data_IF_540649651527
#
_entry.id   IF_540649651527
#
_cell.length_a   1.000
_cell.length_b   1.000
_cell.length_c   1.000
_cell.angle_alpha   90.00
_cell.angle_beta   90.00
_cell.angle_gamma   90.00
#
_symmetry.space_group_name_H-M   'P 1'
#
loop_
_entity.id
_entity.type
_entity.pdbx_description
1 polymer ?
#
# COMPACT_ATOMS: atom_id res chain seq x y z
N UNK A 1 -34.11 68.78 -71.16
CA UNK A 1 -32.67 68.76 -71.84
C UNK A 1 -31.35 68.40 -70.68
N UNK A 2 -30.04 67.15 -71.63
CA UNK A 2 -29.65 66.63 -71.23
C UNK A 2 -29.49 65.81 -69.99
N UNK A 3 -29.30 64.36 -70.66
CA UNK A 3 -28.36 63.21 -70.40
C UNK A 3 -27.21 63.96 -69.71
N UNK A 4 -26.86 62.76 -68.29
CA UNK A 4 -25.08 61.99 -68.76
C UNK A 4 -25.41 61.07 -68.19
N UNK A 5 -24.46 59.71 -68.69
CA UNK A 5 -24.16 59.06 -67.88
C UNK A 5 -22.78 58.85 -66.88
N UNK A 6 -22.58 58.03 -66.15
CA UNK A 6 -21.89 57.77 -65.75
C UNK A 6 -21.07 56.68 -66.19
N UNK A 7 -19.76 56.07 -66.26
CA UNK A 7 -18.96 55.13 -66.46
C UNK A 7 -18.75 53.82 -65.20
N UNK A 8 -18.58 52.62 -65.81
CA UNK A 8 -18.12 51.53 -64.81
C UNK A 8 -16.91 51.73 -64.04
N UNK A 9 -17.28 51.52 -62.81
CA UNK A 9 -15.75 50.95 -61.72
C UNK A 9 -15.87 49.40 -61.59
N UNK A 10 -14.50 49.26 -61.53
CA UNK A 10 -14.00 47.99 -61.71
C UNK A 10 -14.23 47.41 -60.16
N UNK A 11 -14.84 45.98 -60.04
CA UNK A 11 -14.60 45.08 -58.73
C UNK A 11 -13.13 44.68 -58.82
N UNK A 12 -12.62 45.00 -57.95
CA UNK A 12 -11.39 44.35 -57.71
C UNK A 12 -11.86 43.18 -57.09
N UNK A 13 -10.87 41.71 -57.11
CA UNK A 13 -11.71 41.10 -56.43
C UNK A 13 -10.75 40.99 -55.32
N UNK A 14 -10.94 41.04 -53.75
CA UNK A 14 -9.49 40.70 -52.91
C UNK A 14 -9.74 39.06 -53.12
N UNK A 15 -8.74 38.62 -53.07
CA UNK A 15 -8.31 37.18 -52.57
C UNK A 15 -8.14 36.74 -51.12
N UNK A 16 -8.89 36.04 -50.69
CA UNK A 16 -8.56 36.01 -48.91
C UNK A 16 -8.15 34.41 -49.57
N UNK A 17 -6.83 34.68 -48.44
CA UNK A 17 -6.31 33.65 -48.20
C UNK A 17 -6.63 32.80 -47.29
N UNK A 18 -6.50 31.78 -47.27
CA UNK A 18 -7.38 30.61 -46.61
C UNK A 18 -5.70 30.04 -45.63
N UNK A 19 -5.57 30.57 -44.81
CA UNK A 19 -4.15 29.93 -44.13
C UNK A 19 -5.05 29.10 -43.02
N UNK A 20 -5.26 27.49 -43.41
CA UNK A 20 -6.01 26.40 -42.24
C UNK A 20 -4.64 26.08 -41.33
N UNK A 21 -4.97 26.78 -39.68
CA UNK A 21 -4.20 26.50 -39.10
C UNK A 21 -4.78 25.05 -38.63
N UNK A 22 -3.59 24.15 -39.12
CA UNK A 22 -3.58 22.77 -38.39
C UNK A 22 -3.28 23.28 -36.49
N UNK A 23 -4.42 22.67 -35.81
CA UNK A 23 -4.13 22.56 -34.42
C UNK A 23 -3.38 20.97 -34.32
N UNK A 24 -2.58 20.73 -34.31
CA UNK A 24 -2.22 19.51 -33.80
C UNK A 24 -1.88 19.16 -32.41
N UNK A 25 -3.35 18.65 -32.25
CA UNK A 25 -3.47 18.58 -30.71
C UNK A 25 -2.55 17.22 -30.26
N UNK A 26 -1.41 17.54 -29.78
CA UNK A 26 -0.46 16.63 -29.18
C UNK A 26 -0.96 16.23 -27.95
N UNK A 27 -1.56 14.82 -28.05
CA UNK A 27 -2.22 14.34 -26.62
C UNK A 27 -0.89 13.76 -25.98
N UNK A 28 -0.74 14.63 -25.00
CA UNK A 28 0.48 14.63 -23.99
C UNK A 28 -0.15 12.98 -23.06
N UNK A 29 0.61 12.36 -24.07
CA UNK A 29 0.76 10.90 -23.35
C UNK A 29 1.94 11.09 -21.94
N UNK A 30 1.03 11.10 -20.84
CA UNK A 30 1.35 10.97 -19.49
C UNK A 30 1.76 9.99 -19.53
N UNK A 31 3.52 9.54 -18.92
CA UNK A 31 4.17 8.39 -18.73
C UNK A 31 3.29 8.20 -17.48
N UNK A 32 2.64 6.82 -17.73
CA UNK A 32 2.24 5.94 -16.95
C UNK A 32 3.85 5.48 -15.94
N UNK A 33 3.15 6.27 -14.81
CA UNK A 33 4.64 5.88 -13.58
C UNK A 33 4.38 4.10 -13.45
N UNK A 34 5.46 3.63 -14.20
CA UNK A 34 5.44 2.38 -13.78
C UNK A 34 5.69 2.20 -12.14
N UNK A 35 4.91 1.98 -11.56
CA UNK A 35 4.70 1.87 -10.18
C UNK A 35 5.80 0.64 -10.18
N UNK A 36 7.42 0.54 -9.16
CA UNK A 36 8.25 -0.71 -9.29
C UNK A 36 7.64 -1.45 -9.26
N UNK A 37 7.57 -2.49 -10.52
CA UNK A 37 6.95 -3.67 -10.53
C UNK A 37 7.97 -5.00 -9.32
N UNK A 38 6.80 -5.50 -8.58
CA UNK A 38 7.72 -6.42 -8.06
C UNK A 38 8.12 -7.84 -8.57
N UNK A 39 9.47 -7.90 -8.41
CA UNK A 39 10.05 -8.61 -9.40
C UNK A 39 9.34 -10.34 -9.01
N UNK A 40 9.22 -11.07 -10.07
CA UNK A 40 8.72 -12.64 -10.01
C UNK A 40 9.94 -13.07 -9.14
N UNK A 41 9.28 -13.74 -8.14
CA UNK A 41 10.27 -14.58 -7.35
C UNK A 41 10.57 -15.71 -8.20
N UNK A 42 11.86 -16.30 -7.75
CA UNK A 42 12.04 -17.80 -8.40
C UNK A 42 11.42 -19.14 -7.73
N UNK A 43 11.70 -20.10 -8.52
CA UNK A 43 10.47 -21.49 -7.98
C UNK A 43 8.69 -20.94 -7.74
N UNK A 44 8.16 -21.97 -7.24
CA UNK A 44 6.88 -21.58 -6.60
C UNK A 44 6.40 -22.76 -8.02
N UNK A 45 4.62 -23.22 -7.69
CA UNK A 45 4.08 -24.06 -8.59
C UNK A 45 2.60 -23.40 -9.08
N UNK A 46 2.08 -23.46 -9.64
CA UNK A 46 1.30 -23.35 -10.50
C UNK A 46 -0.09 -23.86 -9.83
N UNK A 47 -1.19 -22.94 -9.14
CA UNK A 47 -2.30 -23.53 -8.57
C UNK A 47 -3.48 -23.11 -8.80
N UNK A 48 -4.51 -23.62 -8.19
CA UNK A 48 -6.42 -23.40 -9.08
C UNK A 48 -7.05 -22.52 -7.96
N UNK A 49 -7.23 -21.87 -8.44
CA UNK A 49 -8.31 -20.60 -7.17
C UNK A 49 -9.37 -21.51 -7.04
N UNK A 50 -9.82 -21.70 -6.04
CA UNK A 50 -11.39 -22.16 -5.89
C UNK A 50 -12.44 -21.04 -5.56
N UNK A 51 -12.10 -19.72 -4.76
CA UNK A 51 -12.41 -19.00 -3.73
C UNK A 51 -11.78 -17.84 -3.52
N UNK A 52 -11.65 -16.58 -3.86
CA UNK A 52 -11.16 -15.45 -3.10
C UNK A 52 -12.70 -15.21 -1.42
N UNK A 53 -11.46 -15.34 -0.66
CA UNK A 53 -12.38 -14.62 0.40
C UNK A 53 -12.31 -13.45 0.61
N UNK A 54 -11.18 -12.74 0.94
CA UNK A 54 -11.10 -11.33 1.26
C UNK A 54 -10.33 -11.02 -0.27
N UNK A 55 -9.62 -9.12 0.03
CA UNK A 55 -8.61 -8.71 -0.45
C UNK A 55 -6.81 -9.07 -0.21
N UNK A 56 -7.18 -9.95 0.85
CA UNK A 56 -5.55 -10.82 1.09
C UNK A 56 -5.38 -12.01 1.11
N UNK A 57 -7.05 -13.14 1.44
CA UNK A 57 -6.88 -14.30 1.54
C UNK A 57 -7.46 -15.07 0.15
N UNK A 58 -7.29 -16.26 -0.04
CA UNK A 58 -7.88 -17.09 -0.93
C UNK A 58 -8.13 -18.67 -0.69
N UNK A 59 -8.90 -19.59 -1.11
CA UNK A 59 -8.97 -20.68 -1.29
C UNK A 59 -8.53 -21.63 -2.32
N UNK A 60 -7.70 -22.63 -2.36
CA UNK A 60 -7.16 -23.14 -3.07
C UNK A 60 -8.08 -24.47 -3.35
N UNK A 61 -8.19 -25.25 -4.73
CA UNK A 61 -9.17 -26.39 -5.23
C UNK A 61 -8.40 -27.38 -4.14
N UNK A 62 -6.78 -27.67 -4.00
CA UNK A 62 -6.62 -28.93 -3.19
C UNK A 62 -6.50 -28.07 -2.15
N UNK A 63 -7.68 -27.56 -1.03
CA UNK A 63 -8.02 -27.32 -0.23
C UNK A 63 -7.26 -26.24 0.58
N UNK A 64 -6.27 -25.98 0.54
CA UNK A 64 -5.53 -24.90 1.49
C UNK A 64 -6.03 -23.59 1.46
N UNK A 65 -5.78 -22.85 2.33
CA UNK A 65 -5.91 -21.66 2.42
C UNK A 65 -5.00 -20.54 2.80
N UNK A 66 -4.99 -19.51 1.66
CA UNK A 66 -3.72 -19.20 0.72
C UNK A 66 -4.22 -17.63 1.94
N UNK A 67 -2.61 -16.79 2.88
CA UNK A 67 -2.75 -15.53 3.04
C UNK A 67 -1.03 -14.69 2.25
N UNK A 68 -1.93 -13.93 1.72
CA UNK A 68 -0.92 -13.12 1.16
C UNK A 68 -0.16 -12.36 1.75
N UNK A 69 1.23 -12.09 1.03
CA UNK A 69 2.61 -11.56 2.07
C UNK A 69 2.69 -10.63 1.18
N UNK A 70 2.83 -9.48 2.62
CA UNK A 70 3.21 -8.26 2.42
C UNK A 70 1.51 -7.71 1.68
N UNK A 71 0.95 -7.85 1.71
CA UNK A 71 -0.52 -6.77 2.09
C UNK A 71 -1.42 -6.27 3.23
N UNK A 72 -1.61 -6.15 4.09
CA UNK A 72 -3.16 -5.99 4.44
C UNK A 72 -4.08 -5.10 4.09
N UNK A 73 -5.30 -6.24 4.00
CA UNK A 73 -6.14 -5.50 3.25
C UNK A 73 -7.06 -5.57 4.40
N UNK A 74 -8.11 -4.31 4.24
CA UNK A 74 -9.55 -3.74 4.72
C UNK A 74 -10.22 -5.18 5.41
N UNK A 75 -10.53 -5.76 6.16
CA UNK A 75 -11.50 -6.66 6.68
C UNK A 75 -12.92 -6.47 6.12
N UNK A 76 -13.42 -7.37 5.14
CA UNK A 76 -14.73 -7.55 5.44
C UNK A 76 -15.51 -7.95 7.27
N UNK A 77 -16.28 -7.30 7.27
CA UNK A 77 -17.04 -7.58 8.87
C UNK A 77 -17.40 -8.49 8.70
N UNK A 78 -16.85 -9.78 10.05
CA UNK A 78 -17.22 -10.98 10.55
C UNK A 78 -18.54 -10.91 11.20
N UNK A 79 -19.11 -12.09 11.04
CA UNK A 79 -20.47 -12.56 12.40
C UNK A 79 -21.13 -11.10 12.53
N UNK A 80 -21.65 -9.98 11.48
CA UNK A 80 -22.28 -8.79 11.67
C UNK A 80 -21.75 -7.65 12.14
N UNK A 81 -20.46 -7.28 12.10
CA UNK A 81 -19.49 -6.69 12.46
C UNK A 81 -19.79 -5.85 10.90
N UNK A 82 -19.23 -4.34 10.73
CA UNK A 82 -19.22 -3.27 10.05
C UNK A 82 -17.57 -3.73 8.77
N UNK A 83 -18.16 -3.87 7.80
CA UNK A 83 -16.96 -4.11 6.92
C UNK A 83 -16.44 -2.81 6.83
N UNK A 84 -14.59 -3.21 7.01
CA UNK A 84 -13.88 -1.49 6.58
C UNK A 84 -14.46 -1.15 5.34
N UNK A 85 -13.82 0.26 5.38
CA UNK A 85 -13.68 0.57 3.93
C UNK A 85 -12.95 0.11 2.66
N UNK A 86 -13.33 -0.01 1.93
CA UNK A 86 -12.20 -0.38 1.01
C UNK A 86 -12.41 -2.09 0.68
N UNK A 87 -13.19 -2.76 1.70
CA UNK A 87 -12.92 -4.53 2.06
C UNK A 87 -13.37 -4.94 0.98
N UNK A 88 -14.33 -4.86 0.31
CA UNK A 88 -15.53 -5.26 -0.74
C UNK A 88 -14.56 -4.76 -2.11
N UNK A 89 -14.05 -3.86 -1.99
CA UNK A 89 -13.40 -3.64 -3.65
C UNK A 89 -12.06 -4.18 -3.89
N UNK A 90 -11.41 -4.11 -2.18
CA UNK A 90 -9.99 -4.93 -2.33
C UNK A 90 -10.44 -6.71 -2.74
N UNK A 91 -11.36 -7.34 -2.16
CA UNK A 91 -11.91 -8.77 -2.55
C UNK A 91 -12.47 -8.86 -4.05
N UNK A 92 -13.06 -7.66 -4.53
CA UNK A 92 -13.23 -7.67 -5.88
C UNK A 92 -12.01 -7.36 -7.07
N UNK A 93 -11.28 -6.55 -6.69
CA UNK A 93 -10.67 -6.73 -7.07
C UNK A 93 -9.09 -7.97 -7.62
N UNK A 94 -9.15 -8.88 -6.18
CA UNK A 94 -8.46 -9.83 -6.10
C UNK A 94 -8.85 -10.74 -6.95
N UNK A 95 -10.18 -10.99 -7.13
CA UNK A 95 -11.28 -12.01 -7.78
C UNK A 95 -10.89 -11.81 -9.09
N UNK A 96 -10.76 -10.37 -9.94
CA UNK A 96 -10.63 -10.16 -11.45
C UNK A 96 -9.49 -10.56 -11.43
N UNK A 97 -8.26 -9.94 -10.74
CA UNK A 97 -7.17 -10.86 -11.10
C UNK A 97 -7.06 -11.99 -10.99
N UNK A 98 -7.56 -13.12 -10.65
CA UNK A 98 -7.94 -14.08 -10.80
C UNK A 98 -8.39 -14.80 -11.77
N UNK A 99 -9.64 -14.34 -12.11
CA UNK A 99 -10.25 -14.70 -13.24
C UNK A 99 -9.87 -13.96 -14.48
N UNK A 100 -8.98 -13.11 -14.38
CA UNK A 100 -8.33 -12.83 -15.75
C UNK A 100 -6.76 -13.84 -16.16
N UNK A 101 -6.45 -14.47 -14.69
CA UNK A 101 -5.64 -15.66 -15.17
C UNK A 101 -6.51 -17.16 -15.31
N UNK A 102 -7.72 -17.18 -15.76
CA UNK A 102 -8.38 -18.41 -15.60
C UNK A 102 -8.48 -19.06 -14.46
N UNK A 103 -8.77 -18.50 -13.24
CA UNK A 103 -8.65 -19.42 -12.04
C UNK A 103 -6.61 -19.64 -11.48
N UNK A 104 -5.81 -19.76 -12.22
CA UNK A 104 -4.85 -20.18 -12.39
C UNK A 104 -3.49 -19.10 -11.61
N UNK A 105 -2.76 -19.13 -10.90
CA UNK A 105 -2.09 -18.40 -10.22
C UNK A 105 -0.60 -19.20 -10.25
N UNK A 106 0.67 -18.46 -10.07
CA UNK A 106 1.71 -18.87 -9.70
C UNK A 106 1.86 -18.18 -8.23
N UNK A 107 1.85 -19.57 -7.72
CA UNK A 107 1.84 -19.37 -5.80
C UNK A 107 3.94 -19.78 -5.37
N UNK A 108 4.25 -18.96 -4.90
CA UNK A 108 5.40 -18.86 -4.32
C UNK A 108 5.57 -18.53 -2.64
N UNK A 109 5.77 -19.99 -2.23
CA UNK A 109 5.79 -19.48 -0.90
C UNK A 109 6.75 -18.96 0.11
N UNK A 110 6.38 -18.27 0.97
CA UNK A 110 7.55 -17.72 2.23
C UNK A 110 8.63 -18.08 2.57
N UNK A 111 9.56 -17.67 3.48
CA UNK A 111 10.48 -18.66 3.76
C UNK A 111 9.81 -19.16 5.05
N UNK A 112 8.75 -18.38 5.64
CA UNK A 112 7.52 -18.92 6.83
C UNK A 112 6.63 -19.61 5.93
N UNK A 113 6.30 -20.94 5.86
CA UNK A 113 5.27 -20.88 4.56
C UNK A 113 3.82 -21.19 5.14
N UNK A 114 3.97 -21.56 6.84
CA UNK A 114 2.51 -21.22 6.98
C UNK A 114 2.38 -20.51 8.49
N UNK A 115 1.46 -19.69 8.71
CA UNK A 115 1.09 -19.05 9.92
C UNK A 115 0.43 -20.31 10.82
N UNK A 116 0.32 -19.11 12.16
CA UNK A 116 -0.52 -19.92 13.64
C UNK A 116 -1.83 -20.36 13.43
N UNK A 117 -2.57 -19.92 12.64
CA UNK A 117 -4.08 -20.63 11.97
C UNK A 117 -3.86 -21.37 11.08
N UNK A 118 -2.44 -21.88 10.70
CA UNK A 118 -3.19 -23.13 9.45
C UNK A 118 -2.48 -22.43 7.64
N UNK A 119 -2.70 -21.19 7.71
CA UNK A 119 -2.99 -20.62 6.42
C UNK A 119 -1.41 -20.46 5.68
N UNK A 120 -1.25 -21.23 4.75
CA UNK A 120 -0.04 -21.37 3.31
C UNK A 120 0.37 -19.75 3.51
N UNK A 121 1.82 -19.09 3.75
CA UNK A 121 2.00 -17.75 3.54
C UNK A 121 2.26 -17.77 2.09
N UNK A 122 2.49 -16.91 0.71
CA UNK A 122 2.67 -16.61 -0.18
C UNK A 122 2.38 -16.14 -1.12
N UNK A 123 3.67 -15.11 -2.06
CA UNK A 123 3.42 -14.22 -2.83
C UNK A 123 2.86 -15.26 -4.28
N UNK A 124 1.75 -14.50 -5.04
CA UNK A 124 1.13 -14.93 -5.76
C UNK A 124 1.27 -14.22 -7.04
N UNK A 125 1.13 -14.78 -8.29
CA UNK A 125 1.88 -14.10 -9.41
C UNK A 125 0.77 -14.81 -10.26
N UNK A 126 0.26 -13.19 -11.31
CA UNK A 126 -0.51 -13.87 -12.65
C UNK A 126 0.19 -14.37 -13.58
N UNK A 127 0.03 -14.66 -15.18
CA UNK A 127 0.27 -15.52 -15.72
C UNK A 127 1.31 -14.41 -16.90
N UNK A 128 1.19 -13.29 -16.52
CA UNK A 128 2.42 -12.21 -16.86
C UNK A 128 3.62 -12.21 -15.62
N UNK A 129 3.60 -13.01 -14.74
CA UNK A 129 4.95 -12.95 -13.39
C UNK A 129 4.26 -11.65 -12.74
N UNK A 130 3.10 -10.78 -12.96
CA UNK A 130 3.45 -9.50 -11.78
C UNK A 130 2.43 -9.76 -10.57
N UNK A 131 3.17 -9.43 -9.21
CA UNK A 131 2.78 -9.60 -8.56
C UNK A 131 1.57 -9.03 -7.93
N UNK A 132 0.09 -10.24 -7.21
CA UNK A 132 -0.91 -9.72 -7.25
C UNK A 132 -0.94 -8.59 -5.95
N UNK A 133 -0.79 -8.37 -5.29
CA UNK A 133 0.26 -8.45 -3.68
C UNK A 133 0.04 -6.58 -4.09
N UNK A 134 1.31 -6.79 -4.93
CA UNK A 134 1.74 -5.37 -5.64
C UNK A 134 0.64 -4.75 -6.07
N UNK A 135 -0.02 -5.19 -7.17
CA UNK A 135 -1.03 -4.60 -7.77
C UNK A 135 -2.45 -4.05 -7.23
N UNK A 136 -2.82 -4.85 -6.32
CA UNK A 136 -3.60 -4.00 -5.16
C UNK A 136 -3.05 -3.32 -4.14
N UNK A 137 -1.66 -2.77 -3.68
CA UNK A 137 -0.81 -2.32 -3.03
C UNK A 137 -1.20 -0.92 -3.89
N UNK A 138 -0.75 -1.05 -5.50
CA UNK A 138 -0.77 0.14 -6.06
C UNK A 138 -1.31 0.92 -6.52
N UNK A 139 -2.96 0.35 -6.70
CA UNK A 139 -4.44 0.43 -6.70
C UNK A 139 -4.58 1.31 -5.00
N UNK A 140 -4.35 1.58 -3.95
CA UNK A 140 -4.55 1.36 -2.60
C UNK A 140 -5.88 0.62 -2.05
N UNK A 141 -5.61 -0.63 -2.41
CA UNK A 141 -6.51 -1.75 -1.66
C UNK A 141 -6.16 -2.32 -1.04
N UNK A 142 -5.22 -2.04 -0.11
CA UNK A 142 -4.77 -2.81 1.07
C UNK A 142 -3.39 -1.96 1.55
N UNK A 143 -2.88 -2.24 3.00
CA UNK A 143 -1.46 -1.63 3.67
C UNK A 143 -0.19 -2.71 3.15
N UNK A 144 1.02 -1.88 2.49
CA UNK A 144 2.06 -2.11 2.71
C UNK A 144 2.55 -3.14 4.01
N UNK A 145 2.76 -4.66 4.23
CA UNK A 145 2.88 -4.68 5.31
C UNK A 145 4.75 -5.53 5.46
N UNK A 146 5.22 -5.38 5.95
CA UNK A 146 6.69 -6.32 6.28
C UNK A 146 7.09 -7.21 7.55
N UNK A 147 6.78 -8.27 7.41
CA UNK A 147 6.39 -9.36 8.52
C UNK A 147 7.68 -10.55 8.22
N UNK A 148 9.02 -10.00 9.38
CA UNK A 148 9.86 -11.36 9.11
C UNK A 148 9.48 -12.60 9.60
N UNK A 149 10.45 -13.89 8.75
CA UNK A 149 11.47 -13.45 7.62
C UNK A 149 10.69 -13.45 6.38
N UNK A 150 9.13 -13.42 6.19
CA UNK A 150 8.67 -12.99 4.66
C UNK A 150 8.58 -11.70 3.88
N UNK A 151 9.68 -11.26 4.08
CA UNK A 151 10.48 -9.73 3.49
C UNK A 151 10.96 -9.21 2.66
N UNK A 152 11.21 -10.41 1.49
CA UNK A 152 11.60 -10.21 0.42
C UNK A 152 11.18 -9.03 -0.56
N UNK A 153 10.29 -8.97 -0.86
CA UNK A 153 9.37 -8.13 -1.43
C UNK A 153 9.12 -6.58 -0.87
N UNK A 154 9.17 -6.40 0.42
CA UNK A 154 9.16 -5.38 1.03
C UNK A 154 9.32 -4.06 0.71
N UNK A 155 10.23 -3.56 -0.10
CA UNK A 155 11.24 -2.65 -0.60
C UNK A 155 10.24 -2.54 -1.79
N UNK A 156 9.53 -3.21 -3.00
CA UNK A 156 8.98 -2.89 -3.90
C UNK A 156 7.08 -2.55 -3.29
N UNK A 157 6.73 -3.08 -2.66
CA UNK A 157 5.69 -3.45 -1.77
C UNK A 157 4.64 -2.16 -1.49
N UNK A 158 5.91 -1.43 -0.66
CA UNK A 158 6.47 -0.31 -0.09
C UNK A 158 6.16 0.79 -1.13
N UNK A 159 6.98 0.96 -2.33
CA UNK A 159 6.76 1.63 -3.45
C UNK A 159 5.99 1.69 -3.71
N UNK A 160 5.50 0.58 -4.32
CA UNK A 160 3.97 0.69 -4.58
C UNK A 160 2.56 1.53 -4.00
N UNK A 161 2.75 0.98 -2.73
CA UNK A 161 2.27 2.20 -1.70
C UNK A 161 2.17 3.42 -1.67
N UNK A 162 3.18 3.51 -1.89
CA UNK A 162 3.55 5.19 -1.95
C UNK A 162 3.12 5.83 -3.58
N UNK A 163 3.13 5.17 -4.04
CA UNK A 163 2.57 5.49 -5.54
C UNK A 163 0.72 6.11 -5.18
N UNK A 164 0.21 4.80 -4.66
CA UNK A 164 -0.98 4.78 -3.86
C UNK A 164 -1.16 6.10 -3.38
N UNK A 165 -0.25 6.37 -2.03
CA UNK A 165 -0.97 7.54 -1.52
C UNK A 165 -0.64 8.92 -2.11
N UNK A 166 0.90 8.79 -2.63
CA UNK A 166 0.85 10.08 -3.85
C UNK A 166 -0.43 10.09 -4.71
N UNK A 167 -1.34 9.84 -5.28
CA UNK A 167 -2.28 9.55 -6.11
C UNK A 167 -3.46 9.61 -5.17
N UNK A 168 -3.49 9.38 -3.94
CA UNK A 168 -4.84 9.42 -3.26
C UNK A 168 -5.82 8.51 -3.31
N UNK A 169 -5.09 6.68 -3.84
CA UNK A 169 -5.76 5.93 -3.64
C UNK A 169 -6.54 5.34 -2.76
N UNK A 170 -7.87 4.39 -2.96
CA UNK A 170 -8.12 3.68 -2.14
C UNK A 170 -8.20 4.18 -0.41
N UNK A 171 -7.50 3.33 -0.17
CA UNK A 171 -7.41 3.49 1.37
C UNK A 171 -6.70 4.74 1.93
N UNK A 172 -6.08 5.22 1.03
CA UNK A 172 -5.58 6.92 0.95
C UNK A 172 -6.09 7.87 0.53
N UNK A 173 -7.44 7.60 0.03
CA UNK A 173 -8.12 9.17 -0.77
C UNK A 173 -8.22 9.94 0.82
N UNK A 174 -8.72 9.71 2.00
CA UNK A 174 -8.19 10.31 3.59
C UNK A 174 -6.97 9.81 4.03
N UNK A 175 -6.52 10.63 4.72
CA UNK A 175 -5.04 10.07 5.40
C UNK A 175 -5.97 9.02 6.75
N UNK A 176 -5.08 7.89 7.05
CA UNK A 176 -5.87 6.94 7.49
C UNK A 176 -5.01 6.94 8.85
N UNK A 177 -4.20 7.57 9.14
CA UNK A 177 -3.02 7.82 9.44
C UNK A 177 -3.55 8.11 11.48
N UNK A 178 -3.58 7.09 11.93
CA UNK A 178 -4.06 7.56 13.82
C UNK A 178 -2.67 8.09 14.42
N UNK A 179 -3.00 9.51 14.86
CA UNK A 179 -2.14 9.81 15.96
C UNK A 179 -1.60 8.75 17.13
N UNK A 180 -0.96 8.75 17.52
CA UNK A 180 -0.53 7.91 18.96
C UNK A 180 -0.65 8.02 20.07
N UNK A 181 -1.23 9.39 20.39
CA UNK A 181 -1.99 9.97 21.40
C UNK A 181 -3.72 9.47 21.29
N UNK A 182 -4.04 9.21 20.47
CA UNK A 182 -5.32 9.06 20.26
C UNK A 182 -5.72 7.51 20.06
N UNK A 183 -4.76 6.49 20.14
CA UNK A 183 -5.24 5.27 20.12
C UNK A 183 -6.13 4.63 21.44
N UNK A 184 -7.34 3.94 20.77
CA UNK A 184 -8.44 3.69 21.80
C UNK A 184 -8.53 2.09 21.68
N UNK A 185 -8.49 1.26 20.38
CA UNK A 185 -8.56 0.02 20.26
C UNK A 185 -7.19 -0.82 20.07
N UNK A 186 -7.22 -2.38 20.08
CA UNK A 186 -6.23 -3.26 19.10
C UNK A 186 -6.89 -3.11 17.53
N UNK A 187 -5.49 -3.42 17.22
CA UNK A 187 -5.70 -3.78 15.94
C UNK A 187 -4.72 -3.24 15.09
N UNK A 188 -5.03 -3.48 13.59
CA UNK A 188 -3.89 -3.03 12.49
C UNK A 188 -4.12 -1.34 12.58
N UNK A 189 -2.65 -0.64 12.59
CA UNK A 189 -2.90 0.80 12.04
C UNK A 189 -1.16 1.11 11.41
N UNK A 190 -1.85 2.11 10.71
CA UNK A 190 -0.51 3.24 10.64
C UNK A 190 -0.75 4.40 11.41
N UNK A 191 0.35 4.28 12.14
CA UNK A 191 0.45 4.90 13.87
C UNK A 191 1.37 6.55 13.32
N UNK A 192 1.63 7.45 13.68
CA UNK A 192 2.22 8.73 13.72
C UNK A 192 2.29 9.38 14.92
N UNK A 193 3.43 9.84 15.33
CA UNK A 193 3.72 10.01 16.89
C UNK A 193 5.12 10.68 16.63
N UNK A 194 5.25 11.26 18.07
CA UNK A 194 7.24 11.88 18.04
C UNK A 194 7.44 11.05 19.10
N UNK A 195 8.80 10.16 18.17
CA UNK A 195 9.73 9.69 19.19
C UNK A 195 10.20 10.43 19.96
N UNK A 196 9.91 9.88 21.70
CA UNK A 196 10.06 10.72 22.69
C UNK A 196 11.98 10.38 22.97
N UNK A 197 12.03 8.97 22.82
CA UNK A 197 13.23 8.22 23.28
C UNK A 197 13.25 7.07 23.02
N UNK A 198 14.23 6.55 23.29
CA UNK A 198 14.93 4.75 22.61
C UNK A 198 15.74 4.46 23.81
N UNK A 199 14.80 3.01 24.54
CA UNK A 199 15.82 2.21 25.33
C UNK A 199 15.99 1.03 24.48
N UNK A 200 17.31 0.34 25.59
CA UNK A 200 17.57 -1.15 24.50
C UNK A 200 18.12 -1.59 25.99
N UNK A 201 17.12 -3.10 25.67
CA UNK A 201 17.60 -4.00 27.42
C UNK A 201 17.26 -5.40 26.21
N UNK A 202 17.19 -6.56 27.36
CA UNK A 202 17.07 -8.33 27.31
C UNK A 202 15.82 -8.15 26.41
N UNK A 203 14.69 -7.35 25.72
CA UNK A 203 13.43 -7.53 25.32
C UNK A 203 13.65 -7.04 23.35
N UNK A 204 15.01 -6.30 23.62
CA UNK A 204 14.68 -5.56 22.52
C UNK A 204 15.17 -4.17 22.14
N UNK A 205 14.65 -3.39 20.98
CA UNK A 205 14.66 -1.71 21.33
C UNK A 205 13.45 -1.72 21.33
N UNK A 206 13.54 -0.72 22.19
CA UNK A 206 12.28 -0.23 22.59
C UNK A 206 12.04 1.56 22.56
N UNK A 207 10.93 1.91 20.95
CA UNK A 207 11.00 3.65 20.78
C UNK A 207 9.63 4.33 21.43
N UNK A 208 9.79 5.18 22.40
CA UNK A 208 8.79 5.22 23.06
C UNK A 208 7.88 6.44 21.94
N UNK A 209 6.78 6.60 22.03
CA UNK A 209 6.60 7.51 21.18
C UNK A 209 5.36 8.58 22.44
N UNK A 210 4.96 9.94 21.58
CA UNK A 210 4.04 10.63 22.66
C UNK A 210 2.68 9.63 22.69
N UNK A 211 2.36 10.54 23.41
CA UNK A 211 0.45 9.57 24.11
C UNK A 211 1.33 8.38 24.81
N UNK A 212 0.70 7.44 24.90
CA UNK A 212 0.60 5.65 25.73
C UNK A 212 0.99 4.77 24.94
N UNK A 213 1.99 5.11 23.58
CA UNK A 213 2.42 3.61 22.72
C UNK A 213 4.02 3.80 22.76
N UNK A 214 4.25 1.97 22.78
CA UNK A 214 6.05 2.05 22.56
C UNK A 214 5.63 1.02 21.61
N UNK A 215 6.94 1.26 20.67
CA UNK A 215 6.91 0.61 19.17
C UNK A 215 8.30 -0.52 20.11
N UNK A 216 8.33 -1.60 19.74
CA UNK A 216 9.16 -2.81 20.01
C UNK A 216 9.65 -3.75 18.70
N UNK A 217 10.94 -3.71 18.86
CA UNK A 217 11.83 -4.39 17.92
C UNK A 217 12.39 -5.59 18.61
N UNK A 218 11.94 -6.56 18.56
CA UNK A 218 12.42 -8.12 19.02
C UNK A 218 13.79 -8.12 18.82
N UNK A 219 14.68 -8.31 19.86
CA UNK A 219 16.28 -8.58 20.02
C UNK A 219 17.06 -8.97 18.56
N UNK A 220 15.82 -10.63 18.08
CA UNK A 220 16.07 -11.16 16.79
C UNK A 220 16.38 -10.49 15.80
N UNK A 221 15.63 -9.17 15.67
CA UNK A 221 15.54 -8.16 14.82
C UNK A 221 15.97 -7.08 15.07
N UNK A 222 16.48 -6.50 16.20
CA UNK A 222 17.47 -5.46 16.06
C UNK A 222 18.52 -4.66 15.25
N UNK A 223 19.11 -6.17 14.40
CA UNK A 223 19.98 -5.74 12.95
C UNK A 223 19.53 -5.45 11.85
N UNK A 224 18.01 -5.60 11.56
CA UNK A 224 17.88 -4.99 10.88
C UNK A 224 17.61 -3.55 10.63
N UNK A 225 17.52 -3.24 11.57
CA UNK A 225 17.50 -1.75 12.08
C UNK A 225 18.22 -1.00 12.37
N UNK A 226 19.92 -1.46 12.07
CA UNK A 226 20.76 -1.04 12.11
C UNK A 226 21.17 0.04 11.47
N UNK A 227 20.95 0.10 10.40
CA UNK A 227 20.87 1.45 9.07
C UNK A 227 20.45 2.43 9.77
N UNK A 228 19.09 2.42 10.11
CA UNK A 228 18.18 3.69 10.59
C UNK A 228 18.87 4.08 11.18
N UNK A 229 18.85 5.93 11.08
CA UNK A 229 19.52 6.55 11.95
C UNK A 229 18.78 7.15 13.47
N UNK A 230 18.42 5.99 14.06
CA UNK A 230 16.97 6.42 14.99
C UNK A 230 17.31 7.31 16.30
N UNK A 231 18.80 7.12 16.85
CA UNK A 231 18.91 8.35 17.33
C UNK A 231 18.76 9.97 16.83
N UNK A 232 18.80 9.76 15.82
CA UNK A 232 18.69 11.34 14.95
C UNK A 232 18.07 11.99 14.30
N UNK A 233 16.16 10.42 14.89
CA UNK A 233 14.75 10.61 14.87
C UNK A 233 13.80 10.82 16.27
N UNK A 234 14.82 11.30 17.41
CA UNK A 234 14.64 11.70 18.39
C UNK A 234 14.11 13.07 18.32
N UNK A 235 12.64 13.55 18.83
CA UNK A 235 11.96 14.64 18.84
C UNK A 235 11.49 14.79 17.40
N UNK A 236 11.47 13.90 16.52
CA UNK A 236 11.15 13.96 14.96
C UNK A 236 9.75 13.09 14.74
N UNK A 237 8.95 13.53 13.75
CA UNK A 237 7.57 12.47 13.56
C UNK A 237 8.23 11.45 12.77
N UNK A 238 7.57 10.36 13.22
CA UNK A 238 7.50 9.14 12.54
C UNK A 238 6.08 8.48 12.32
N UNK A 239 6.15 7.83 11.53
CA UNK A 239 4.94 6.47 11.23
C UNK A 239 5.62 5.62 11.42
N UNK A 240 4.69 4.73 12.70
CA UNK A 240 4.83 3.14 12.49
C UNK A 240 3.58 2.42 12.13
N UNK A 241 4.00 1.07 11.41
CA UNK A 241 2.69 0.55 10.90
C UNK A 241 2.93 -1.12 11.56
N UNK A 242 1.43 -1.63 11.98
CA UNK A 242 1.16 -3.05 12.61
C UNK A 242 0.35 -3.13 13.65
N UNK A 243 0.02 -4.15 14.27
CA UNK A 243 -0.87 -4.46 14.92
C UNK A 243 -0.43 -3.87 16.20
N UNK A 244 -1.54 -3.24 17.03
CA UNK A 244 -1.28 -2.71 17.97
C UNK A 244 -1.85 -3.38 19.32
N UNK A 245 -1.40 -3.65 20.31
CA UNK A 245 -2.14 -4.64 21.37
C UNK A 245 -1.86 -3.88 23.17
N UNK A 246 -3.36 -3.76 23.37
CA UNK A 246 -3.74 -3.29 24.65
C UNK A 246 -2.98 -3.76 25.75
N UNK A 247 -2.04 -3.52 26.52
CA UNK A 247 -1.57 -4.58 27.53
C UNK A 247 -1.86 -3.89 28.88
N UNK A 248 -3.10 -2.77 29.08
CA UNK A 248 -3.56 -2.84 30.47
C UNK A 248 -3.52 -3.80 31.56
N UNK A 249 -3.94 -4.82 30.29
CA UNK A 249 -4.46 -6.22 31.74
C UNK A 249 -3.20 -6.68 32.39
N UNK A 250 -1.94 -6.11 31.62
CA UNK A 250 -0.60 -6.85 31.95
C UNK A 250 0.26 -5.50 32.73
N UNK A 251 -0.44 -4.39 33.37
CA UNK A 251 -0.43 -3.44 33.76
C UNK A 251 1.38 -3.63 34.97
N UNK A 252 2.52 -2.89 34.64
CA UNK A 252 3.55 -2.89 35.54
C UNK A 252 3.83 -1.25 35.70
N UNK A 253 3.43 -0.68 36.83
CA UNK A 253 3.23 0.73 36.69
C UNK A 253 4.59 1.58 35.76
N UNK A 254 4.19 2.57 35.03
CA UNK A 254 5.16 3.10 33.88
C UNK A 254 5.41 2.47 32.94
N UNK A 255 4.98 1.64 32.48
CA UNK A 255 5.03 0.85 31.29
C UNK A 255 3.54 1.66 30.02
N UNK A 256 3.86 1.80 28.95
CA UNK A 256 3.15 2.18 28.07
C UNK A 256 1.77 1.47 27.77
N UNK A 257 0.36 1.64 27.57
CA UNK A 257 -0.73 1.00 27.09
C UNK A 257 -0.57 0.07 26.27
N UNK A 258 -0.08 0.79 24.80
CA UNK A 258 0.12 0.39 23.65
C UNK A 258 1.25 -0.08 23.41
N UNK A 259 1.19 -1.05 22.83
CA UNK A 259 2.64 -1.87 21.97
C UNK A 259 2.53 -1.76 20.47
N UNK A 260 3.44 -1.92 19.67
CA UNK A 260 3.08 -2.27 17.98
C UNK A 260 4.66 -2.61 18.18
N UNK A 261 4.66 -3.98 17.86
CA UNK A 261 5.79 -4.70 17.44
C UNK A 261 6.37 -4.68 15.86
N UNK A 262 7.47 -4.35 15.59
CA UNK A 262 7.82 -4.10 14.71
C UNK A 262 9.29 -5.79 14.38
N UNK A 263 9.07 -6.34 12.98
CA UNK A 263 10.18 -7.36 12.58
C UNK A 263 10.99 -6.37 11.58
N UNK A 264 10.31 -5.67 10.89
CA UNK A 264 11.52 -5.51 9.14
C UNK A 264 11.11 -3.95 9.90
N UNK A 265 12.44 -3.10 9.01
CA UNK A 265 12.45 -1.61 8.94
C UNK A 265 12.05 -0.65 8.03
N UNK A 266 11.29 -1.30 7.14
CA UNK A 266 9.90 -0.76 5.89
C UNK A 266 8.67 -0.19 6.90
N UNK A 267 8.53 -1.20 8.58
CA UNK A 267 7.37 -0.38 8.87
C UNK A 267 7.53 0.71 9.83
N UNK A 268 8.45 1.60 9.95
CA UNK A 268 8.72 2.66 10.46
C UNK A 268 9.77 3.53 9.59
N UNK A 269 9.23 4.85 9.80
CA UNK A 269 10.12 5.81 8.90
C UNK A 269 10.04 7.30 9.45
N UNK A 270 10.49 7.86 8.56
CA UNK A 270 9.76 9.51 9.27
C UNK A 270 8.66 9.72 8.35
N UNK A 271 8.00 10.49 9.06
CA UNK A 271 6.76 10.89 8.39
C UNK A 271 7.30 12.24 7.50
N UNK A 272 7.38 12.29 6.31
CA UNK A 272 7.14 13.13 5.30
C UNK A 272 5.49 14.00 5.51
N UNK A 273 5.80 15.49 5.95
CA UNK A 273 4.24 15.72 5.74
C UNK A 273 4.25 16.43 4.63
N UNK A 274 2.90 16.18 3.95
CA UNK A 274 2.31 15.96 2.40
C UNK A 274 1.94 17.39 2.98
N UNK A 275 2.20 18.47 2.15
CA UNK A 275 1.83 19.69 2.34
C UNK A 275 0.73 19.53 0.95
#
# INVERSE_FOLDING_TARGET
MRCRRPSPHGSTLKKASLWGAFFVSTLAIAPLALAAACPLLPGGQEVEVRQVVDGDTLRLVDGRSVRLIGINAPELGRSGGTAQSYAEDARRRLQALVDASDDRLRLVPGREATDHYGRTLAHLYDRQGRNLEAQLIAEGLGYAVAIAPNTRLAGCQVAAEGAARKARLGVWKKDPTLSATHIQESGFAVVQGRLQGIERNRGGLWLQFDGDLVVNVPNRFVNAFAELPLQQWIGRQLEARGWIVDRSRRQEAGRARWQLTLSDPHMLGLRVESF
#
